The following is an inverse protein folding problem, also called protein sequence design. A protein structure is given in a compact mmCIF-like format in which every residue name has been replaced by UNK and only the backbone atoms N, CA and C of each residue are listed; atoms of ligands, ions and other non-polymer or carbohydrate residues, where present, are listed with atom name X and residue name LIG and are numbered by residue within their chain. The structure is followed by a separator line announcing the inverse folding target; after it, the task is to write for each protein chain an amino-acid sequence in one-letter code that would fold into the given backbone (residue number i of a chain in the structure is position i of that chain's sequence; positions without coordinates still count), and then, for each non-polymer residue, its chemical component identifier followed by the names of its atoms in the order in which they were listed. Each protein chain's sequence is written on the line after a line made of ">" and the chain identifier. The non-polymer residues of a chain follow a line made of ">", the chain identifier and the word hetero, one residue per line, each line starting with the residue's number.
data_IF_767378715951
#
_entry.id   IF_767378715951
#
_cell.length_a   1.000
_cell.length_b   1.000
_cell.length_c   1.000
_cell.angle_alpha   90.00
_cell.angle_beta   90.00
_cell.angle_gamma   90.00
#
_symmetry.space_group_name_H-M   'P 1'
#
loop_
_entity.id
_entity.type
_entity.pdbx_description
1 polymer ?
#
# COMPACT_ATOMS: atom_id res chain seq x y z
N UNK A 1 -17.73 33.44 -23.80
CA UNK A 1 -16.79 32.03 -23.05
C UNK A 1 -16.45 31.49 -22.17
N UNK A 2 -17.67 30.95 -21.65
CA UNK A 2 -17.04 30.22 -20.38
C UNK A 2 -16.64 29.08 -20.26
N UNK A 3 -15.20 29.05 -19.95
CA UNK A 3 -14.49 27.32 -20.13
C UNK A 3 -15.10 26.43 -19.07
N UNK A 4 -16.06 25.35 -19.40
CA UNK A 4 -16.67 24.64 -18.25
C UNK A 4 -15.17 24.39 -17.36
N UNK A 5 -15.42 24.13 -15.84
CA UNK A 5 -14.38 23.41 -15.03
C UNK A 5 -14.27 21.82 -15.77
N UNK A 6 -13.07 21.54 -16.20
CA UNK A 6 -12.91 20.21 -16.69
C UNK A 6 -12.91 19.92 -15.19
N UNK A 7 -13.77 19.12 -13.97
CA UNK A 7 -13.32 18.25 -13.14
C UNK A 7 -12.78 16.87 -13.28
N UNK A 8 -11.44 17.26 -13.84
CA UNK A 8 -10.81 16.05 -13.97
C UNK A 8 -11.14 14.74 -12.32
N UNK A 9 -12.03 13.76 -12.64
CA UNK A 9 -12.44 12.90 -11.40
C UNK A 9 -11.31 12.51 -11.13
N UNK A 10 -10.56 12.84 -9.69
CA UNK A 10 -10.08 12.16 -8.53
C UNK A 10 -9.98 10.29 -8.59
N UNK A 11 -8.96 9.54 -9.46
CA UNK A 11 -9.46 7.94 -9.42
C UNK A 11 -10.88 8.04 -7.64
N UNK A 12 -11.07 6.91 -8.01
CA UNK A 12 -11.97 6.19 -7.10
C UNK A 12 -11.19 6.15 -6.20
N UNK A 13 -9.81 5.50 -6.22
CA UNK A 13 -9.45 5.06 -4.86
C UNK A 13 -8.73 6.06 -4.20
N UNK A 14 -8.61 7.27 -4.35
CA UNK A 14 -7.99 8.23 -3.52
C UNK A 14 -9.54 8.86 -2.32
N UNK A 15 -10.95 8.17 -2.57
CA UNK A 15 -11.76 8.61 -1.61
C UNK A 15 -11.41 7.70 -0.50
N UNK A 16 -10.69 6.38 -0.25
CA UNK A 16 -10.91 5.55 0.54
C UNK A 16 -10.27 6.42 1.72
N UNK A 17 -10.74 6.54 3.42
CA UNK A 17 -9.88 7.59 3.90
C UNK A 17 -8.77 7.35 4.29
N UNK A 18 -8.43 5.97 4.20
CA UNK A 18 -6.61 5.21 4.85
C UNK A 18 -5.89 5.27 3.31
N UNK A 19 -6.54 4.05 2.75
CA UNK A 19 -5.49 4.02 1.21
C UNK A 19 -5.49 5.16 0.69
N UNK A 20 -6.68 6.13 0.12
CA UNK A 20 -6.42 7.13 -0.83
C UNK A 20 -5.87 8.45 0.13
N UNK A 21 -5.66 8.06 1.82
CA UNK A 21 -4.59 9.67 1.72
C UNK A 21 -3.06 8.87 1.32
N UNK A 22 -2.91 7.64 2.51
CA UNK A 22 -1.28 7.16 1.99
C UNK A 22 -0.95 7.16 0.23
N UNK A 23 -2.05 6.59 -0.30
CA UNK A 23 -2.07 6.87 -2.06
C UNK A 23 -1.40 8.29 -2.44
N UNK A 24 -2.10 9.61 -1.86
CA UNK A 24 -1.93 11.02 -2.35
C UNK A 24 -0.34 11.19 -1.87
N UNK A 25 -0.57 10.97 -0.47
CA UNK A 25 0.97 11.23 0.20
C UNK A 25 2.45 10.62 -0.47
N UNK A 26 2.11 9.15 -0.93
CA UNK A 26 3.12 8.67 -2.05
C UNK A 26 3.61 9.20 -3.39
N UNK A 27 2.30 9.85 -3.97
CA UNK A 27 2.16 10.10 -5.42
C UNK A 27 2.35 11.54 -5.57
N UNK A 28 2.41 12.85 -4.28
CA UNK A 28 1.99 13.99 -4.63
C UNK A 28 3.26 14.38 -3.49
N UNK A 29 4.05 13.90 -2.27
CA UNK A 29 4.52 14.17 -1.13
C UNK A 29 5.85 14.00 -1.76
N UNK A 30 6.91 14.15 -1.02
CA UNK A 30 8.33 14.17 -0.94
C UNK A 30 8.84 12.69 -1.42
N UNK A 31 9.90 12.58 -2.10
CA UNK A 31 10.61 11.44 -2.14
C UNK A 31 10.91 10.48 -0.84
N UNK A 32 10.89 11.03 0.43
CA UNK A 32 11.37 10.22 1.58
C UNK A 32 9.93 9.50 2.17
N UNK A 33 9.06 10.39 1.76
CA UNK A 33 7.55 9.28 2.75
C UNK A 33 7.46 7.87 2.01
N UNK A 34 7.88 7.59 0.78
CA UNK A 34 7.86 6.30 0.59
C UNK A 34 8.96 5.54 2.05
N UNK A 35 9.96 6.27 2.23
CA UNK A 35 10.62 5.50 3.24
C UNK A 35 10.08 5.34 4.42
N UNK A 36 9.65 6.84 5.08
CA UNK A 36 8.57 6.66 6.36
C UNK A 36 7.55 5.95 6.25
N UNK A 37 6.84 5.78 5.22
CA UNK A 37 5.99 4.79 4.95
C UNK A 37 6.44 2.92 5.76
N UNK A 38 7.60 2.83 4.51
CA UNK A 38 8.21 1.76 4.77
C UNK A 38 8.37 1.54 6.90
N UNK A 39 9.11 2.15 7.35
CA UNK A 39 9.79 2.23 8.66
C UNK A 39 7.96 2.37 9.36
N UNK A 40 7.13 3.11 8.67
CA UNK A 40 5.99 2.44 9.97
C UNK A 40 5.57 1.36 9.92
N UNK A 41 5.62 0.89 8.93
CA UNK A 41 4.72 -0.78 8.60
C UNK A 41 6.04 -1.77 9.65
N UNK A 42 7.16 -1.51 9.39
CA UNK A 42 8.16 -2.69 9.98
C UNK A 42 8.11 -2.35 11.34
N UNK A 43 7.92 -0.45 12.17
CA UNK A 43 7.60 -0.49 13.54
C UNK A 43 6.31 -1.32 13.59
N UNK A 44 5.18 -1.48 12.87
CA UNK A 44 3.78 -1.89 12.95
C UNK A 44 4.08 -3.52 13.39
N UNK A 45 4.73 -3.77 12.81
CA UNK A 45 4.97 -5.21 12.54
C UNK A 45 5.68 -5.97 13.61
N UNK A 46 6.69 -4.81 14.03
CA UNK A 46 7.50 -5.22 15.67
C UNK A 46 6.75 -5.33 16.93
N UNK A 47 5.58 -4.37 16.98
CA UNK A 47 4.83 -4.18 17.99
C UNK A 47 3.76 -4.81 17.92
N UNK A 48 3.28 -5.56 16.61
CA UNK A 48 2.48 -7.22 16.58
C UNK A 48 2.97 -8.07 16.93
N UNK A 49 4.24 -8.58 16.69
CA UNK A 49 5.68 -9.13 17.50
C UNK A 49 5.59 -9.15 18.73
N UNK A 50 5.73 -8.42 19.08
CA UNK A 50 5.60 -8.00 20.63
C UNK A 50 4.40 -7.95 21.49
N UNK A 51 3.32 -8.01 20.83
CA UNK A 51 2.11 -8.05 21.35
C UNK A 51 1.70 -9.97 21.50
N UNK A 52 1.71 -10.38 19.96
CA UNK A 52 1.05 -11.89 19.85
C UNK A 52 2.41 -12.87 19.59
N UNK A 53 3.57 -12.26 19.47
CA UNK A 53 4.89 -13.23 19.10
C UNK A 53 4.66 -13.82 17.53
N UNK A 54 4.92 -15.22 17.39
CA UNK A 54 4.75 -15.99 16.06
C UNK A 54 3.85 -15.82 15.45
N UNK A 55 2.51 -15.56 15.76
CA UNK A 55 0.92 -15.25 15.31
C UNK A 55 1.09 -14.34 14.40
N UNK A 56 1.56 -13.35 14.65
CA UNK A 56 2.11 -12.05 13.90
C UNK A 56 2.93 -12.40 12.80
N UNK A 57 3.75 -12.82 12.39
CA UNK A 57 4.53 -13.67 11.42
C UNK A 57 4.00 -14.29 10.80
N UNK A 58 3.61 -15.42 11.38
CA UNK A 58 2.55 -16.31 9.85
C UNK A 58 1.20 -15.85 9.55
N UNK A 59 0.45 -14.67 10.13
CA UNK A 59 -0.12 -13.74 9.80
C UNK A 59 0.37 -13.17 8.74
N UNK A 60 1.40 -12.65 8.32
CA UNK A 60 2.14 -11.13 7.41
C UNK A 60 2.10 -12.67 6.38
N UNK A 61 3.02 -13.79 6.58
CA UNK A 61 3.23 -14.95 5.93
C UNK A 61 1.99 -14.89 4.83
N UNK A 62 0.89 -15.23 5.94
CA UNK A 62 -0.48 -16.15 5.18
C UNK A 62 -1.07 -14.52 4.33
N UNK A 63 -0.86 -13.28 4.78
CA UNK A 63 -1.25 -12.24 3.66
C UNK A 63 -0.10 -12.10 2.72
N UNK A 64 0.98 -12.43 2.66
CA UNK A 64 2.22 -12.50 1.48
C UNK A 64 1.75 -13.77 0.67
N UNK A 65 0.96 -14.61 0.72
CA UNK A 65 0.84 -15.84 0.19
C UNK A 65 0.22 -15.35 -1.24
N UNK A 66 -1.19 -14.74 -1.41
CA UNK A 66 -1.68 -14.17 -2.68
C UNK A 66 -0.59 -13.44 -3.56
N UNK A 67 0.78 -12.34 -2.73
CA UNK A 67 1.52 -11.94 -3.53
C UNK A 67 2.46 -12.79 -4.38
N UNK A 68 3.11 -13.82 -3.55
CA UNK A 68 3.67 -14.78 -3.77
C UNK A 68 2.94 -15.56 -5.21
N UNK A 69 1.68 -16.46 -5.47
CA UNK A 69 0.48 -16.18 -6.50
C UNK A 69 0.80 -15.64 -7.26
N UNK A 70 0.83 -14.38 -7.31
CA UNK A 70 -0.03 -13.38 -8.02
C UNK A 70 1.99 -13.00 -8.71
N UNK A 71 3.04 -13.10 -8.15
CA UNK A 71 4.74 -13.20 -8.62
C UNK A 71 4.49 -14.05 -9.48
N UNK A 72 4.41 -15.55 -9.13
CA UNK A 72 4.66 -16.61 -9.77
C UNK A 72 3.48 -16.54 -10.93
N UNK A 73 2.58 -16.58 -10.77
CA UNK A 73 1.88 -15.97 -12.39
C UNK A 73 2.73 -15.11 -13.07
N UNK A 74 2.89 -13.96 -12.40
CA UNK A 74 3.68 -12.97 -13.53
C UNK A 74 4.63 -13.22 -14.01
N UNK A 75 5.79 -13.73 -13.28
CA UNK A 75 6.98 -14.78 -13.61
C UNK A 75 6.51 -15.94 -15.02
N UNK A 76 5.87 -16.59 -14.69
CA UNK A 76 5.31 -17.43 -16.10
C UNK A 76 4.64 -17.52 -16.70
N UNK A 77 3.79 -16.24 -16.86
CA UNK A 77 2.94 -15.55 -17.90
C UNK A 77 4.16 -14.86 -19.04
N UNK A 78 5.01 -14.96 -18.44
CA UNK A 78 6.30 -14.38 -19.17
C UNK A 78 5.96 -13.62 -20.55
N UNK A 79 5.49 -12.61 -20.40
CA UNK A 79 5.33 -11.09 -21.34
C UNK A 79 6.50 -10.66 -21.43
#
# INVERSE_FOLDING_TARGET
>A
MTARPDTRRLPWYYSIPLFGWIARDLVHGTPDNLLYLLVIVVTLLVLAVKAWGLVALTMVALAAVPVCFALLILISVGK
#
